data_IF_185427449647
#
_entry.id   IF_185427449647
#
_cell.length_a   1.000
_cell.length_b   1.000
_cell.length_c   1.000
_cell.angle_alpha   90.00
_cell.angle_beta   90.00
_cell.angle_gamma   90.00
#
_symmetry.space_group_name_H-M   'P 1'
#
loop_
_entity.id
_entity.type
_entity.pdbx_description
1 polymer ?
#
# COMPACT_ATOMS: atom_id res chain seq x y z
N UNK A 1 22.05 -2.70 17.08
CA UNK A 1 21.18 -4.01 17.93
C UNK A 1 21.57 -3.80 18.95
N UNK A 2 20.41 -4.34 19.90
CA UNK A 2 19.90 -3.82 21.30
C UNK A 2 20.00 -5.11 21.94
N UNK A 3 21.05 -6.05 22.87
CA UNK A 3 21.23 -7.03 23.12
C UNK A 3 20.14 -7.39 24.40
N UNK A 4 19.87 -6.15 24.65
CA UNK A 4 19.09 -5.50 26.06
C UNK A 4 17.57 -6.69 25.95
N UNK A 5 17.44 -6.39 24.89
CA UNK A 5 15.67 -6.63 24.45
C UNK A 5 16.10 -7.97 23.76
N UNK A 6 16.38 -8.80 23.89
CA UNK A 6 16.62 -10.14 23.73
C UNK A 6 15.56 -11.28 24.00
N UNK A 7 14.53 -11.72 23.09
CA UNK A 7 13.46 -12.61 23.41
C UNK A 7 13.74 -13.93 22.10
N UNK A 8 14.13 -15.12 23.34
CA UNK A 8 13.74 -16.38 22.55
C UNK A 8 12.47 -16.69 21.99
N UNK A 9 13.49 -17.09 20.71
CA UNK A 9 12.42 -17.83 19.62
C UNK A 9 12.22 -19.31 19.39
N UNK A 10 10.90 -19.72 19.24
CA UNK A 10 10.89 -20.84 18.69
C UNK A 10 11.14 -21.47 17.42
N UNK A 11 12.06 -22.60 17.42
CA UNK A 11 11.87 -22.84 15.96
C UNK A 11 10.84 -23.85 15.40
N UNK A 12 10.31 -24.51 16.10
CA UNK A 12 9.33 -25.20 15.94
C UNK A 12 8.25 -24.18 14.84
N UNK A 13 8.16 -23.28 15.06
CA UNK A 13 6.97 -22.02 14.33
C UNK A 13 7.78 -21.45 13.53
N UNK A 14 8.73 -21.54 13.09
CA UNK A 14 9.61 -20.74 12.06
C UNK A 14 9.77 -21.55 10.71
N UNK A 15 9.61 -20.96 10.11
CA UNK A 15 9.45 -21.28 8.30
C UNK A 15 11.53 -20.63 8.48
N UNK A 16 12.09 -21.62 7.60
CA UNK A 16 13.63 -21.21 7.48
C UNK A 16 13.85 -22.17 6.75
N UNK A 17 15.02 -21.78 6.00
CA UNK A 17 15.45 -22.51 4.78
C UNK A 17 16.51 -23.04 5.03
N UNK A 18 17.64 -22.66 5.77
CA UNK A 18 18.92 -23.13 6.28
C UNK A 18 18.67 -23.36 8.03
N UNK A 19 18.52 -22.30 8.68
CA UNK A 19 18.19 -22.33 9.96
C UNK A 19 17.17 -21.58 10.93
N UNK A 20 16.87 -21.67 12.03
CA UNK A 20 16.19 -20.83 12.64
C UNK A 20 16.87 -20.05 13.63
N UNK A 21 16.00 -18.68 13.85
CA UNK A 21 16.29 -18.08 15.03
C UNK A 21 15.94 -17.99 16.21
N UNK A 22 17.25 -18.79 16.78
CA UNK A 22 17.42 -18.92 18.24
C UNK A 22 16.89 -17.52 18.76
N UNK A 23 16.94 -16.67 18.43
CA UNK A 23 16.80 -15.34 19.19
C UNK A 23 16.28 -13.89 18.60
N UNK A 24 15.44 -13.12 18.75
CA UNK A 24 15.09 -11.81 18.33
C UNK A 24 15.53 -10.74 19.52
N UNK A 25 16.21 -9.93 18.81
CA UNK A 25 16.44 -8.65 19.25
C UNK A 25 15.92 -7.43 18.88
N UNK A 26 16.08 -6.17 19.30
CA UNK A 26 15.44 -5.09 18.46
C UNK A 26 17.09 -4.33 17.44
N UNK A 27 16.42 -4.42 16.31
CA UNK A 27 17.24 -3.66 15.08
C UNK A 27 17.18 -2.58 14.51
N UNK A 28 17.49 -1.32 14.66
CA UNK A 28 17.34 -0.48 14.09
C UNK A 28 17.31 -0.21 12.24
N UNK A 29 16.81 0.12 11.82
CA UNK A 29 16.45 -0.13 10.48
C UNK A 29 16.44 1.31 9.96
N UNK A 30 16.57 1.43 8.02
CA UNK A 30 16.27 2.61 7.71
C UNK A 30 15.01 2.46 6.75
N UNK A 31 14.29 2.93 6.75
CA UNK A 31 12.93 2.91 5.90
C UNK A 31 13.10 3.41 5.00
N UNK A 32 13.20 2.16 3.60
CA UNK A 32 13.25 2.26 2.26
C UNK A 32 12.62 3.78 1.84
N UNK A 33 11.37 3.93 1.90
CA UNK A 33 10.61 4.73 0.73
C UNK A 33 10.72 6.17 1.70
N UNK A 34 11.04 6.30 3.03
CA UNK A 34 10.94 7.90 3.99
C UNK A 34 12.14 8.31 4.66
N UNK A 35 13.04 7.00 4.62
CA UNK A 35 14.27 7.45 4.79
C UNK A 35 14.45 7.37 6.58
N UNK A 36 13.52 7.57 7.16
CA UNK A 36 13.89 8.19 8.45
C UNK A 36 14.10 6.47 9.35
N UNK A 37 14.97 6.69 10.25
CA UNK A 37 15.14 5.23 11.36
C UNK A 37 14.07 5.24 11.80
N UNK A 38 13.59 3.76 11.92
CA UNK A 38 12.92 3.22 13.01
C UNK A 38 13.57 1.84 13.52
N UNK A 39 12.12 1.09 14.27
CA UNK A 39 13.14 0.15 14.79
C UNK A 39 12.50 -1.15 14.89
N UNK A 40 12.79 -2.14 13.71
CA UNK A 40 12.40 -3.39 13.66
C UNK A 40 12.45 -4.56 15.08
N UNK A 41 11.22 -4.33 16.03
CA UNK A 41 11.35 -4.87 17.14
C UNK A 41 11.01 -6.44 17.50
N UNK A 42 11.94 -6.82 18.60
CA UNK A 42 12.21 -8.24 18.56
C UNK A 42 10.68 -8.94 18.88
N UNK A 43 10.15 -8.48 20.01
CA UNK A 43 8.26 -8.54 19.53
C UNK A 43 7.83 -8.61 18.12
N UNK A 44 8.13 -7.75 16.99
CA UNK A 44 7.51 -7.91 15.73
C UNK A 44 7.75 -8.97 14.86
N UNK A 45 9.27 -9.20 15.02
CA UNK A 45 10.06 -10.21 15.00
C UNK A 45 9.46 -11.79 14.77
N UNK A 46 9.35 -12.02 16.04
CA UNK A 46 8.63 -13.43 17.16
C UNK A 46 7.28 -13.20 16.53
N UNK A 47 6.54 -12.42 16.46
CA UNK A 47 4.74 -12.24 15.81
C UNK A 47 5.23 -12.48 14.28
N UNK A 48 5.81 -12.03 13.43
CA UNK A 48 6.18 -12.48 11.50
C UNK A 48 6.78 -14.16 11.90
N UNK A 49 7.39 -13.86 12.23
CA UNK A 49 8.17 -15.35 11.81
C UNK A 49 7.17 -16.59 12.36
N UNK A 50 7.06 -16.27 13.75
CA UNK A 50 6.44 -17.56 14.37
C UNK A 50 4.95 -17.41 13.85
N UNK A 51 4.20 -16.22 14.12
CA UNK A 51 2.39 -16.08 13.78
C UNK A 51 2.17 -16.05 12.36
N UNK A 52 2.83 -15.23 11.65
CA UNK A 52 2.62 -15.33 10.26
C UNK A 52 3.61 -15.89 9.09
N UNK A 53 4.17 -16.31 10.05
CA UNK A 53 5.17 -17.98 9.08
C UNK A 53 6.00 -17.02 8.00
N UNK A 54 6.19 -16.05 8.29
CA UNK A 54 7.48 -15.50 7.07
C UNK A 54 8.47 -16.31 7.28
N UNK A 55 9.50 -16.38 6.00
CA UNK A 55 10.97 -17.08 6.04
C UNK A 55 11.91 -15.94 7.29
N UNK A 56 12.63 -16.49 8.49
CA UNK A 56 13.45 -15.69 9.22
C UNK A 56 13.97 -15.08 8.54
N UNK A 57 14.15 -15.19 7.07
CA UNK A 57 15.47 -14.33 6.12
C UNK A 57 14.32 -13.08 6.25
N UNK A 58 13.00 -12.63 5.67
CA UNK A 58 12.21 -11.44 5.34
C UNK A 58 12.92 -10.43 6.95
N UNK A 59 13.02 -9.61 5.88
CA UNK A 59 13.54 -8.26 6.40
C UNK A 59 12.26 -7.20 6.17
N UNK A 60 12.25 -6.52 7.26
CA UNK A 60 11.76 -4.84 7.71
C UNK A 60 12.32 -3.82 6.99
N UNK A 61 11.57 -3.49 5.57
CA UNK A 61 12.20 -2.56 4.79
C UNK A 61 11.69 -1.41 5.28
N UNK A 62 10.54 -1.37 5.81
CA UNK A 62 9.49 -0.45 6.02
C UNK A 62 9.14 -0.09 7.42
N UNK A 63 9.01 1.87 7.48
CA UNK A 63 8.56 1.62 8.76
C UNK A 63 7.37 1.58 9.10
N UNK A 64 6.48 1.67 10.14
CA UNK A 64 5.08 1.30 10.43
C UNK A 64 3.91 1.96 9.72
N UNK A 65 4.38 3.53 9.93
CA UNK A 65 3.13 4.74 8.83
C UNK A 65 3.73 3.87 7.59
N UNK A 66 5.14 3.91 6.76
CA UNK A 66 4.87 3.73 5.31
C UNK A 66 4.24 2.01 5.16
N UNK A 67 4.63 1.18 6.14
CA UNK A 67 3.56 -0.33 6.11
C UNK A 67 2.61 0.05 5.78
N UNK A 68 1.73 0.69 6.36
CA UNK A 68 0.47 1.16 6.91
C UNK A 68 -0.20 1.60 5.04
N UNK A 69 0.39 2.50 4.83
CA UNK A 69 0.08 3.27 3.45
C UNK A 69 0.40 2.33 2.64
N UNK A 70 1.72 1.10 2.40
CA UNK A 70 1.27 0.27 1.59
C UNK A 70 0.39 -0.48 1.03
N UNK A 71 -0.03 -0.89 2.22
CA UNK A 71 -1.53 -1.72 2.56
C UNK A 71 -2.63 -0.98 1.94
N UNK A 72 -2.92 0.02 2.49
CA UNK A 72 -3.78 0.87 1.64
C UNK A 72 -3.67 0.72 0.59
N UNK A 73 -3.30 0.97 -0.15
CA UNK A 73 -2.50 1.36 -1.57
C UNK A 73 -3.01 0.22 -2.47
N UNK A 74 -2.08 -1.32 -1.64
CA UNK A 74 -2.53 -2.79 -1.84
C UNK A 74 -4.15 -3.02 -2.13
N UNK A 75 -4.94 -2.26 -0.61
CA UNK A 75 -6.25 -3.20 -0.77
C UNK A 75 -7.14 -2.27 -1.78
N UNK A 76 -6.42 -0.35 -2.05
CA UNK A 76 -7.49 -0.10 -2.98
C UNK A 76 -7.23 -0.36 -4.46
N UNK A 77 -5.38 -1.15 -4.72
CA UNK A 77 -5.56 -1.06 -6.19
C UNK A 77 -6.19 -3.04 -6.39
N UNK A 78 -6.30 -3.68 -5.27
CA UNK A 78 -7.13 -4.73 -5.54
C UNK A 78 -8.45 -4.65 -5.85
N UNK A 79 -9.55 -3.56 -5.09
CA UNK A 79 -10.63 -3.12 -5.35
C UNK A 79 -10.66 -2.21 -6.53
N UNK A 80 -9.97 -2.10 -7.15
CA UNK A 80 -10.14 -0.94 -8.35
C UNK A 80 -10.15 -1.62 -9.46
N UNK A 81 -8.85 -3.10 -9.37
CA UNK A 81 -8.46 -4.06 -10.78
C UNK A 81 -9.72 -5.00 -10.65
N UNK A 82 -10.55 -5.37 -9.21
CA UNK A 82 -11.70 -6.23 -9.61
C UNK A 82 -12.78 -5.31 -9.89
N UNK A 83 -12.90 -4.32 -9.75
CA UNK A 83 -13.81 -3.43 -10.56
C UNK A 83 -14.04 -2.72 -11.50
N UNK A 84 -13.10 -2.70 -11.96
CA UNK A 84 -12.25 -2.74 -13.26
C UNK A 84 -12.59 -3.79 -14.50
N UNK A 85 -12.82 -4.74 -13.92
CA UNK A 85 -13.03 -6.05 -14.63
C UNK A 85 -14.51 -6.22 -14.62
N UNK A 86 -15.75 -5.55 -14.26
CA UNK A 86 -17.03 -5.44 -13.81
C UNK A 86 -17.85 -4.98 -15.07
N UNK A 87 -18.46 -5.81 -16.29
CA UNK A 87 -18.91 -5.40 -16.94
C UNK A 87 -20.08 -3.98 -16.92
N UNK A 88 -20.83 -4.34 -15.52
CA UNK A 88 -22.06 -3.46 -15.13
C UNK A 88 -21.55 -3.19 -13.57
N UNK A 89 -21.51 -1.68 -13.37
CA UNK A 89 -21.25 -1.04 -12.34
C UNK A 89 -22.27 -0.48 -11.90
N UNK A 90 -22.81 -0.88 -10.47
CA UNK A 90 -23.61 0.22 -9.67
C UNK A 90 -23.14 1.56 -9.15
N UNK A 91 -24.21 2.39 -9.07
CA UNK A 91 -23.15 3.92 -8.69
C UNK A 91 -22.39 3.52 -7.53
N UNK A 92 -22.79 2.98 -6.43
CA UNK A 92 -22.08 2.93 -5.28
C UNK A 92 -20.11 2.17 -5.94
N UNK A 93 -20.57 1.19 -6.63
CA UNK A 93 -19.01 0.62 -7.22
C UNK A 93 -18.43 1.44 -7.86
N UNK A 94 -19.41 2.43 -8.67
CA UNK A 94 -18.50 3.96 -9.40
C UNK A 94 -17.98 4.55 -9.02
N UNK A 95 -18.47 4.68 -8.01
CA UNK A 95 -18.17 6.00 -6.90
C UNK A 95 -16.60 5.20 -5.93
N UNK A 96 -17.09 3.93 -5.94
CA UNK A 96 -15.65 3.47 -5.31
C UNK A 96 -14.32 3.06 -5.74
N UNK A 97 -14.87 2.84 -7.48
CA UNK A 97 -13.81 3.06 -8.17
C UNK A 97 -13.05 4.62 -8.76
N UNK A 98 -13.92 5.25 -8.67
CA UNK A 98 -13.43 6.91 -8.93
C UNK A 98 -12.46 7.28 -7.59
N UNK A 99 -12.83 6.87 -6.21
CA UNK A 99 -12.32 6.92 -5.08
C UNK A 99 -10.98 6.13 -5.36
N UNK A 100 -11.01 5.02 -5.49
CA UNK A 100 -9.83 4.27 -5.22
C UNK A 100 -8.66 4.73 -6.47
N UNK A 101 -9.45 5.08 -8.03
CA UNK A 101 -8.46 5.43 -9.26
C UNK A 101 -7.63 6.83 -8.69
N UNK A 102 -8.78 7.67 -7.90
CA UNK A 102 -8.00 9.20 -7.86
C UNK A 102 -7.02 8.87 -6.56
N UNK A 103 -7.08 7.99 -5.57
CA UNK A 103 -6.31 7.57 -4.44
C UNK A 103 -4.86 7.38 -5.08
N UNK A 104 -5.10 6.24 -5.95
CA UNK A 104 -4.04 5.46 -6.61
C UNK A 104 -3.21 6.36 -7.29
N UNK A 105 -3.69 7.29 -8.31
CA UNK A 105 -3.08 8.11 -8.87
C UNK A 105 -2.22 9.43 -8.44
N UNK A 106 -2.67 9.62 -7.38
CA UNK A 106 -2.15 11.04 -6.27
C UNK A 106 -0.95 10.01 -5.64
N UNK A 107 -1.06 8.85 -5.17
CA UNK A 107 -0.16 8.37 -4.68
C UNK A 107 1.09 7.65 -5.71
N UNK A 108 0.98 7.76 -7.29
CA UNK A 108 1.95 7.49 -7.80
C UNK A 108 1.65 5.75 -8.17
N UNK A 109 0.80 5.44 -7.93
CA UNK A 109 0.38 3.64 -7.81
C UNK A 109 -0.09 3.44 -9.11
N UNK A 110 -0.96 4.79 -9.75
CA UNK A 110 -1.79 4.70 -10.90
C UNK A 110 -1.24 5.73 -11.83
N UNK A 111 -0.70 5.49 -13.09
CA UNK A 111 0.14 6.59 -14.14
C UNK A 111 -0.96 6.58 -15.20
N UNK A 112 -1.76 5.79 -15.42
CA UNK A 112 -2.79 6.27 -16.75
C UNK A 112 -3.41 7.30 -17.02
N UNK A 113 -3.25 8.32 -17.47
CA UNK A 113 -3.59 9.38 -17.70
C UNK A 113 -5.13 9.20 -18.50
N UNK A 114 -4.98 8.30 -19.38
CA UNK A 114 -6.14 8.00 -20.25
C UNK A 114 -7.20 7.35 -19.82
N UNK A 115 -6.67 6.11 -19.20
CA UNK A 115 -7.78 5.62 -18.78
C UNK A 115 -8.77 6.22 -17.58
N UNK A 116 -7.64 7.02 -16.53
CA UNK A 116 -8.52 8.09 -15.68
C UNK A 116 -9.35 9.27 -16.44
N UNK A 117 -9.26 9.71 -17.30
CA UNK A 117 -9.83 10.21 -18.03
C UNK A 117 -11.02 9.64 -19.20
N UNK A 118 -11.00 8.56 -19.59
CA UNK A 118 -12.26 7.79 -19.60
C UNK A 118 -13.18 7.77 -18.36
N UNK A 119 -12.73 7.00 -17.20
CA UNK A 119 -13.25 6.87 -16.04
C UNK A 119 -14.14 8.36 -15.72
N UNK A 120 -13.30 9.30 -15.76
CA UNK A 120 -13.76 10.62 -15.28
C UNK A 120 -15.52 11.25 -16.42
N UNK A 121 -15.02 10.83 -17.95
CA UNK A 121 -16.19 11.01 -18.38
C UNK A 121 -17.24 10.39 -18.23
N UNK A 122 -17.01 8.94 -17.98
CA UNK A 122 -18.13 7.83 -17.54
C UNK A 122 -18.77 8.57 -16.00
N UNK A 123 -17.81 8.81 -14.76
CA UNK A 123 -18.33 9.75 -14.13
C UNK A 123 -19.20 10.72 -14.24
N UNK A 124 -19.10 11.73 -14.93
CA UNK A 124 -19.49 12.78 -15.53
C UNK A 124 -20.80 12.56 -15.84
N UNK A 125 -21.18 11.57 -16.56
CA UNK A 125 -21.85 11.39 -17.17
C UNK A 125 -23.52 10.28 -16.26
N UNK A 126 -22.68 9.79 -15.34
CA UNK A 126 -23.60 8.71 -14.55
C UNK A 126 -23.69 8.88 -12.57
N UNK A 127 -22.63 9.69 -12.60
CA UNK A 127 -22.75 10.22 -10.97
C UNK A 127 -22.16 12.12 -11.46
N UNK A 128 -22.88 12.74 -11.78
CA UNK A 128 -22.37 13.99 -11.34
C UNK A 128 -22.37 14.58 -10.63
N UNK A 129 -23.02 14.50 -9.42
CA UNK A 129 -23.27 14.81 -8.06
C UNK A 129 -21.92 14.77 -7.06
N UNK A 130 -21.34 13.44 -7.42
CA UNK A 130 -20.49 13.08 -6.31
C UNK A 130 -19.27 13.52 -6.28
N UNK A 131 -18.75 14.12 -4.86
CA UNK A 131 -17.76 14.66 -4.77
C UNK A 131 -16.48 14.00 -5.66
N UNK A 132 -16.36 13.12 -5.28
CA UNK A 132 -15.22 12.03 -5.85
C UNK A 132 -15.10 12.55 -7.72
N UNK A 133 -16.19 13.06 -8.18
CA UNK A 133 -16.31 13.03 -9.46
C UNK A 133 -15.22 14.49 -10.11
N UNK A 134 -15.69 15.25 -8.99
CA UNK A 134 -15.34 16.80 -9.04
C UNK A 134 -13.55 16.52 -8.77
N UNK A 135 -13.40 15.89 -7.57
CA UNK A 135 -11.64 15.82 -7.20
C UNK A 135 -11.24 14.98 -8.21
N UNK A 136 -11.58 13.66 -8.90
CA UNK A 136 -10.92 13.38 -10.33
C UNK A 136 -10.85 14.46 -11.20
N UNK A 137 -11.60 15.60 -11.23
CA UNK A 137 -11.55 16.64 -12.46
C UNK A 137 -10.39 17.36 -12.32
N UNK A 138 -10.31 18.00 -10.66
CA UNK A 138 -9.18 18.72 -10.59
C UNK A 138 -7.96 17.75 -10.70
N UNK A 139 -7.88 16.70 -10.07
CA UNK A 139 -6.46 16.01 -10.17
C UNK A 139 -6.09 15.79 -11.63
N UNK A 140 -6.47 15.73 -12.51
CA UNK A 140 -6.84 15.01 -13.65
C UNK A 140 -6.07 16.83 -14.47
N UNK A 141 -7.23 18.07 -14.20
CA UNK A 141 -6.52 18.83 -14.80
C UNK A 141 -5.17 19.31 -14.49
N UNK A 142 -5.01 19.34 -12.68
CA UNK A 142 -3.51 19.59 -12.48
C UNK A 142 -2.56 18.89 -12.79
N UNK A 143 -2.57 17.78 -13.38
CA UNK A 143 -2.01 16.72 -13.33
C UNK A 143 -1.16 17.37 -15.00
N UNK A 144 -2.14 17.82 -15.96
CA UNK A 144 -1.99 18.12 -17.28
C UNK A 144 -1.73 19.39 -17.39
N UNK A 145 -1.55 19.99 -16.55
CA UNK A 145 -0.77 21.98 -16.34
C UNK A 145 -0.04 21.60 -15.83
N UNK A 146 1.23 20.66 -14.94
CA UNK A 146 2.14 20.49 -14.86
C UNK A 146 2.99 19.73 -15.99
N UNK A 147 2.39 18.74 -16.69
CA UNK A 147 3.09 18.02 -17.61
C UNK A 147 3.35 19.53 -18.94
N UNK A 148 2.53 20.73 -18.82
CA UNK A 148 2.88 21.81 -20.08
C UNK A 148 3.84 22.46 -19.63
N UNK A 149 4.52 22.75 -18.53
CA UNK A 149 5.24 23.68 -17.48
C UNK A 149 6.65 23.04 -17.94
N UNK A 150 6.81 21.73 -17.76
CA UNK A 150 7.85 21.00 -18.09
C UNK A 150 8.43 20.60 -19.33
#
# INVERSE_FOLDING_TARGET
MFPESVILGDASKQNYAIYPRRYYVDVLRECRTCRRPFIFFAREQRYWFETLHFFVDADCVLCPSCRRDSQVIRRRLRRYSDLRRESQLTDAQLQSLVDDATYLFIHGALRDVNSLGQLKNRAVKVIPEYVGTTRLREVLANAKAATRAA
#
